data_IF_315081368726
#
_entry.id   IF_315081368726
#
_cell.length_a   1.000
_cell.length_b   1.000
_cell.length_c   1.000
_cell.angle_alpha   90.00
_cell.angle_beta   90.00
_cell.angle_gamma   90.00
#
_symmetry.space_group_name_H-M   'P 1'
#
loop_
_entity.id
_entity.type
_entity.pdbx_description
1 polymer ?
#
# COMPACT_ATOMS: atom_id res chain seq x y z
N UNK A 1 22.94 -2.21 7.71
CA UNK A 1 22.03 -1.80 6.48
C UNK A 1 21.14 -3.09 6.31
N UNK A 2 20.25 -3.66 6.42
CA UNK A 2 19.20 -4.82 6.69
C UNK A 2 18.90 -4.83 5.25
N UNK A 3 19.48 -6.26 4.82
CA UNK A 3 18.77 -6.30 3.66
C UNK A 3 17.43 -6.82 3.92
N UNK A 4 16.39 -6.09 2.99
CA UNK A 4 15.37 -6.46 2.62
C UNK A 4 15.38 -7.96 2.29
N UNK A 5 14.70 -9.08 2.38
CA UNK A 5 14.80 -10.59 2.06
C UNK A 5 13.69 -10.15 0.76
N UNK A 6 13.86 -10.31 -0.69
CA UNK A 6 12.27 -9.90 -1.14
C UNK A 6 11.79 -11.19 -1.79
N UNK A 7 10.24 -11.18 -1.38
CA UNK A 7 9.50 -12.48 -0.79
C UNK A 7 9.77 -12.53 -2.55
N UNK A 8 10.32 -12.47 -3.77
CA UNK A 8 9.47 -13.08 -5.23
C UNK A 8 11.01 -13.68 -5.46
N UNK A 9 11.21 -14.67 -6.18
CA UNK A 9 12.56 -14.89 -6.93
C UNK A 9 12.55 -14.58 -7.74
N UNK A 10 14.48 -14.00 -8.46
CA UNK A 10 14.41 -13.00 -9.51
C UNK A 10 14.46 -14.12 -11.09
N UNK A 11 13.44 -15.42 -10.58
CA UNK A 11 13.53 -16.37 -11.57
C UNK A 11 11.88 -17.22 -11.39
N UNK A 12 10.94 -16.74 -10.62
CA UNK A 12 9.69 -16.87 -10.32
C UNK A 12 8.82 -15.84 -11.40
N UNK A 13 7.49 -16.26 -12.05
CA UNK A 13 6.82 -14.98 -12.56
C UNK A 13 5.74 -14.98 -11.29
N UNK A 14 5.58 -14.42 -10.83
CA UNK A 14 4.28 -13.99 -9.56
C UNK A 14 3.50 -13.10 -10.20
N UNK A 15 2.25 -13.35 -10.51
CA UNK A 15 0.98 -13.12 -11.36
C UNK A 15 0.91 -12.12 -10.62
N UNK A 16 0.63 -10.92 -11.01
CA UNK A 16 0.22 -9.07 -10.68
C UNK A 16 -1.08 -9.16 -10.38
N UNK A 17 -1.40 -8.81 -9.16
CA UNK A 17 -2.58 -8.86 -8.54
C UNK A 17 -2.84 -6.92 -8.07
N UNK A 18 -3.56 -6.48 -9.05
CA UNK A 18 -4.17 -5.41 -8.55
C UNK A 18 -5.04 -4.98 -7.30
N UNK A 19 -4.74 -3.81 -6.55
CA UNK A 19 -5.28 -3.22 -5.41
C UNK A 19 -5.95 -2.20 -5.67
N UNK A 20 -7.08 -1.81 -5.50
CA UNK A 20 -7.59 -0.42 -5.67
C UNK A 20 -9.13 -0.38 -4.70
N UNK A 21 -9.71 0.90 -4.27
CA UNK A 21 -10.10 1.37 -3.61
C UNK A 21 -11.44 -0.08 -2.87
N UNK A 22 -11.60 -1.30 -4.02
CA UNK A 22 -12.96 -1.86 -3.91
C UNK A 22 -12.13 -2.82 -3.41
N UNK A 23 -10.57 -3.39 -2.65
CA UNK A 23 -10.34 -3.99 -2.04
C UNK A 23 -9.12 -4.14 -1.36
N UNK A 24 -8.34 -2.69 -1.16
CA UNK A 24 -7.44 -2.25 -0.53
C UNK A 24 -7.41 -2.91 1.21
N UNK A 25 -8.34 -2.98 1.66
CA UNK A 25 -8.87 -3.40 2.73
C UNK A 25 -8.66 -4.89 3.11
N UNK A 26 -8.11 -5.78 1.59
CA UNK A 26 -7.96 -7.07 1.90
C UNK A 26 -6.26 -7.41 2.54
N UNK A 27 -5.61 -5.64 2.36
CA UNK A 27 -3.81 -6.18 2.10
C UNK A 27 -3.87 -6.12 3.84
N UNK A 28 -3.06 -7.42 3.98
CA UNK A 28 -3.00 -7.64 5.37
C UNK A 28 -2.41 -6.54 6.53
N UNK A 29 -1.57 -5.93 5.58
CA UNK A 29 -0.94 -4.70 6.51
C UNK A 29 -1.99 -3.45 6.79
N UNK A 30 -2.82 -3.53 5.47
CA UNK A 30 -3.93 -2.29 5.77
C UNK A 30 -4.54 -2.98 6.85
N UNK A 31 -5.34 -4.10 7.04
CA UNK A 31 -5.58 -4.84 8.72
C UNK A 31 -5.12 -4.64 9.72
N UNK A 32 -4.01 -4.21 9.63
CA UNK A 32 -3.23 -3.80 10.96
C UNK A 32 -3.14 -2.62 11.31
N UNK A 33 -4.15 -1.72 10.27
CA UNK A 33 -4.29 -0.29 11.09
C UNK A 33 -5.18 0.03 11.52
N UNK A 34 -5.39 1.42 12.02
CA UNK A 34 -6.69 1.48 12.89
C UNK A 34 -7.63 1.65 11.78
N UNK A 35 -9.38 1.18 12.13
CA UNK A 35 -10.08 1.82 11.67
C UNK A 35 -10.28 3.31 10.96
N UNK A 36 -9.83 4.37 11.69
CA UNK A 36 -10.16 5.67 11.09
C UNK A 36 -8.77 5.89 10.40
N UNK A 37 -7.65 5.16 10.33
CA UNK A 37 -6.98 5.57 9.14
C UNK A 37 -7.07 5.00 7.82
N UNK A 38 -8.00 3.30 7.81
CA UNK A 38 -8.60 2.47 6.56
C UNK A 38 -9.64 3.60 6.39
N UNK A 39 -10.50 4.20 6.93
CA UNK A 39 -11.87 5.18 6.39
C UNK A 39 -11.16 6.64 5.78
N UNK A 40 -9.87 7.49 6.26
CA UNK A 40 -9.51 8.17 5.60
C UNK A 40 -8.58 7.73 4.17
N UNK A 41 -7.99 6.65 4.46
CA UNK A 41 -7.46 6.21 2.85
C UNK A 41 -9.09 6.12 2.12
N UNK A 42 -9.91 5.83 2.27
CA UNK A 42 -11.46 5.29 2.04
C UNK A 42 -12.08 6.72 1.16
N UNK A 43 -12.07 7.57 1.98
CA UNK A 43 -12.96 9.13 1.67
C UNK A 43 -12.00 9.84 0.24
N UNK A 44 -10.35 9.54 0.84
CA UNK A 44 -9.61 10.22 -0.35
C UNK A 44 -9.58 9.35 -1.52
N UNK A 45 -9.50 8.17 -1.80
CA UNK A 45 -9.70 7.44 -2.41
C UNK A 45 -11.29 7.42 -3.51
N UNK A 46 -11.82 7.85 -2.64
CA UNK A 46 -13.06 8.59 -3.65
C UNK A 46 -13.15 9.82 -4.72
N UNK A 47 -12.12 10.59 -3.81
CA UNK A 47 -11.99 11.67 -4.63
C UNK A 47 -10.89 11.75 -5.37
N UNK A 48 -9.66 11.03 -5.45
CA UNK A 48 -8.45 10.86 -6.05
C UNK A 48 -8.58 9.68 -6.27
N UNK A 49 -8.42 9.01 -7.76
CA UNK A 49 -8.32 7.78 -8.12
C UNK A 49 -6.63 7.15 -7.71
N UNK A 50 -6.91 5.85 -7.02
CA UNK A 50 -6.01 5.52 -6.40
C UNK A 50 -5.85 3.31 -7.18
N UNK A 51 -4.55 3.34 -7.75
CA UNK A 51 -4.38 1.59 -7.99
C UNK A 51 -3.29 1.28 -7.63
N UNK A 52 -2.61 0.50 -6.96
CA UNK A 52 -1.15 0.06 -6.95
C UNK A 52 -1.54 -1.80 -7.57
N UNK A 53 -0.03 -2.38 -6.88
CA UNK A 53 0.07 -3.81 -7.18
C UNK A 53 0.57 -4.40 -6.00
N UNK A 54 0.54 -6.45 -6.11
CA UNK A 54 1.10 -6.71 -5.04
C UNK A 54 2.84 -6.80 -4.96
N UNK A 55 3.33 -6.45 -6.22
CA UNK A 55 4.51 -5.76 -5.61
C UNK A 55 5.25 -5.22 -5.65
N UNK A 56 4.63 -3.53 -5.53
CA UNK A 56 4.70 -2.35 -4.35
C UNK A 56 4.06 -2.50 -3.28
N UNK A 57 3.58 -3.41 -2.94
CA UNK A 57 2.63 -3.93 -1.31
C UNK A 57 3.72 -4.35 -1.16
N UNK A 58 4.21 -5.64 -1.36
CA UNK A 58 5.08 -6.71 -1.21
C UNK A 58 6.44 -6.80 -1.24
N UNK A 59 7.16 -6.01 -1.87
CA UNK A 59 8.41 -5.33 -2.02
C UNK A 59 9.35 -3.98 -2.08
N UNK A 60 8.63 -3.04 -2.20
CA UNK A 60 8.73 -1.62 -2.72
C UNK A 60 8.44 -1.05 -0.91
N UNK A 61 7.17 -1.12 -0.33
CA UNK A 61 6.92 -0.67 0.84
C UNK A 61 7.73 -0.95 1.97
N UNK A 62 8.32 -0.54 2.82
CA UNK A 62 8.81 -0.60 4.31
C UNK A 62 7.59 -0.28 4.91
N UNK A 63 6.81 -1.17 5.68
CA UNK A 63 5.86 -1.17 6.55
C UNK A 63 6.36 -1.12 7.66
N UNK A 64 7.34 -0.81 8.03
CA UNK A 64 7.86 -0.49 10.00
C UNK A 64 8.58 0.92 9.72
N UNK A 65 8.49 1.42 8.68
CA UNK A 65 8.52 3.15 8.76
C UNK A 65 7.05 3.79 8.01
N UNK A 66 6.06 3.23 7.88
CA UNK A 66 4.61 3.99 7.96
C UNK A 66 4.47 5.50 8.95
N UNK A 67 3.82 6.39 8.85
CA UNK A 67 3.46 7.04 7.63
C UNK A 67 4.65 7.51 6.37
N UNK A 68 6.22 7.55 6.80
CA UNK A 68 7.57 8.11 6.70
C UNK A 68 7.87 7.16 5.21
N UNK A 69 7.25 5.92 5.00
CA UNK A 69 8.00 5.42 3.88
C UNK A 69 7.58 5.82 2.34
N UNK A 70 8.46 6.62 1.46
CA UNK A 70 8.31 7.18 0.04
C UNK A 70 7.55 6.30 -0.29
N UNK A 71 7.27 4.93 -0.48
CA UNK A 71 6.35 4.20 -1.40
C UNK A 71 5.10 4.55 -1.07
N UNK A 72 4.74 4.19 0.48
CA UNK A 72 3.84 4.05 1.07
C UNK A 72 3.04 5.76 0.61
N UNK A 73 4.11 6.68 0.69
CA UNK A 73 3.42 8.25 0.49
C UNK A 73 2.77 8.44 -1.08
N UNK A 74 3.72 7.78 -2.04
CA UNK A 74 3.29 7.96 -3.53
C UNK A 74 2.09 7.04 -3.64
N UNK A 75 1.68 5.79 -3.02
CA UNK A 75 0.75 5.04 -3.62
C UNK A 75 -0.69 5.00 -3.19
N UNK A 76 -0.45 5.02 -1.65
CA UNK A 76 -1.76 4.95 -1.02
C UNK A 76 -2.53 6.22 -0.74
N UNK A 77 -3.56 6.90 -0.95
CA UNK A 77 -4.05 8.02 -0.47
C UNK A 77 -4.00 8.36 1.19
N UNK A 78 -4.28 10.02 1.02
CA UNK A 78 -3.86 9.98 2.23
C UNK A 78 -4.66 11.62 3.15
N UNK A 79 -4.46 11.31 3.97
CA UNK A 79 -5.91 12.41 4.53
C UNK A 79 -5.28 13.86 3.86
N UNK A 80 -4.38 13.79 4.42
CA UNK A 80 -3.60 15.39 3.59
C UNK A 80 -3.79 15.75 2.48
N UNK A 81 -4.01 15.02 1.31
CA UNK A 81 -4.35 15.01 -0.21
C UNK A 81 -5.44 16.06 -0.25
N UNK A 82 -6.60 16.06 0.54
CA UNK A 82 -7.64 17.18 0.18
C UNK A 82 -7.46 17.97 1.34
N UNK A 83 -7.23 19.06 0.86
CA UNK A 83 -6.94 20.58 1.42
C UNK A 83 -8.07 21.56 1.88
#
# INVERSE_FOLDING_TARGET
MTEQQAIWSVNETTSIKSYTLVNFRTIPQIQQMSEEAQFEMEVVGNVLPFKTNNYVVEQLIDWNNIPKDPMFVLTFPQKGMLI
#
